data_IF_391681864618
#
_entry.id   IF_391681864618
#
_cell.length_a   1.000
_cell.length_b   1.000
_cell.length_c   1.000
_cell.angle_alpha   90.00
_cell.angle_beta   90.00
_cell.angle_gamma   90.00
#
_symmetry.space_group_name_H-M   'P 1'
#
loop_
_entity.id
_entity.type
_entity.pdbx_description
1 polymer ?
#
# COMPACT_ATOMS: atom_id res chain seq x y z
N UNK A 1 18.57 8.33 -5.38
CA UNK A 1 16.98 8.55 -4.84
C UNK A 1 16.61 10.07 -5.36
N UNK A 2 15.23 10.20 -5.85
CA UNK A 2 14.55 11.46 -5.92
C UNK A 2 13.50 10.94 -4.55
N UNK A 3 12.83 12.24 -4.42
CA UNK A 3 11.25 12.10 -3.76
C UNK A 3 10.27 11.95 -4.37
N UNK A 4 8.80 10.72 -4.08
CA UNK A 4 7.90 10.52 -4.76
C UNK A 4 7.43 11.91 -5.22
N UNK A 5 7.35 12.91 -4.54
CA UNK A 5 6.83 13.92 -5.19
C UNK A 5 7.60 14.61 -6.19
N UNK A 6 8.91 14.59 -6.41
CA UNK A 6 9.66 15.19 -7.43
C UNK A 6 9.68 14.03 -8.44
N UNK A 7 9.24 12.68 -8.65
CA UNK A 7 8.61 11.26 -9.28
C UNK A 7 7.23 12.17 -10.10
N UNK A 8 6.68 12.55 -8.91
CA UNK A 8 4.96 12.92 -9.99
C UNK A 8 5.09 14.09 -10.54
N UNK A 9 5.77 15.01 -10.36
CA UNK A 9 6.12 16.34 -11.24
C UNK A 9 6.74 16.05 -12.10
N UNK A 10 7.59 15.09 -12.29
CA UNK A 10 8.17 15.14 -13.59
C UNK A 10 7.61 14.00 -14.58
N UNK A 11 6.72 13.25 -13.96
CA UNK A 11 6.28 12.17 -15.01
C UNK A 11 4.54 12.78 -15.70
N UNK A 12 4.28 12.72 -16.40
CA UNK A 12 3.68 13.20 -17.63
C UNK A 12 1.80 12.51 -16.82
N UNK A 13 0.99 14.01 -16.26
CA UNK A 13 -0.05 13.46 -15.37
C UNK A 13 -1.32 12.73 -15.81
N UNK A 14 -1.35 13.03 -17.73
CA UNK A 14 -2.12 12.08 -17.96
C UNK A 14 -2.16 10.29 -18.14
N UNK A 15 -1.06 9.79 -18.33
CA UNK A 15 -0.30 9.27 -18.34
C UNK A 15 -0.60 8.27 -16.45
N UNK A 16 -0.32 9.41 -15.66
CA UNK A 16 0.04 8.96 -14.25
C UNK A 16 -1.93 8.05 -13.98
N UNK A 17 -2.78 9.19 -14.52
CA UNK A 17 -4.19 9.27 -14.44
C UNK A 17 -4.81 7.95 -14.83
N UNK A 18 -4.54 8.14 -16.52
CA UNK A 18 -4.72 6.58 -16.99
C UNK A 18 -4.18 4.87 -16.79
N UNK A 19 -3.27 5.18 -15.82
CA UNK A 19 -3.07 4.00 -15.44
C UNK A 19 -3.29 3.79 -14.03
N UNK A 20 -4.04 5.10 -13.09
CA UNK A 20 -4.25 4.96 -11.39
C UNK A 20 -6.27 4.29 -11.94
N UNK A 21 -6.73 4.80 -13.11
CA UNK A 21 -8.16 4.82 -13.38
C UNK A 21 -7.98 3.10 -13.74
N UNK A 22 -7.19 2.54 -14.42
CA UNK A 22 -7.30 1.25 -14.96
C UNK A 22 -6.89 0.08 -13.97
N UNK A 23 -6.12 0.73 -12.84
CA UNK A 23 -5.87 -0.57 -11.54
C UNK A 23 -6.56 -0.11 -10.45
N UNK A 24 -7.47 0.66 -10.62
CA UNK A 24 -8.16 1.51 -9.65
C UNK A 24 -9.59 1.53 -9.91
N UNK A 25 -10.51 1.21 -10.83
CA UNK A 25 -11.68 1.37 -11.68
C UNK A 25 -12.63 1.88 -10.87
N UNK A 26 -13.00 2.69 -11.43
CA UNK A 26 -14.47 3.48 -10.60
C UNK A 26 -15.75 2.57 -10.86
N UNK A 27 -16.24 1.62 -9.60
CA UNK A 27 -17.20 1.02 -9.52
C UNK A 27 -18.39 2.06 -9.94
N UNK A 28 -19.37 2.33 -10.75
CA UNK A 28 -20.42 2.89 -11.19
C UNK A 28 -21.47 2.56 -10.36
N UNK A 29 -21.60 1.45 -9.82
CA UNK A 29 -23.12 0.99 -9.23
C UNK A 29 -22.58 0.97 -7.73
N UNK A 30 -21.50 1.68 -7.22
CA UNK A 30 -21.42 2.03 -5.85
C UNK A 30 -21.60 3.53 -5.75
N UNK A 31 -22.25 4.43 -6.74
CA UNK A 31 -21.77 5.22 -6.77
C UNK A 31 -23.15 5.68 -6.73
N UNK A 32 -23.95 6.62 -5.46
CA UNK A 32 -25.17 6.74 -5.30
C UNK A 32 -25.44 8.51 -6.28
N UNK A 33 -27.21 8.16 -6.65
CA UNK A 33 -26.89 10.18 -6.67
C UNK A 33 -27.24 10.38 -8.35
N UNK A 34 -26.34 9.28 -8.70
CA UNK A 34 -25.79 9.41 -10.61
C UNK A 34 -27.00 9.62 -11.45
N UNK A 35 -28.26 9.50 -10.88
CA UNK A 35 -29.28 9.39 -12.18
C UNK A 35 -29.71 10.04 -12.87
N UNK A 36 -29.30 11.45 -12.92
CA UNK A 36 -29.26 12.18 -13.72
C UNK A 36 -28.59 12.89 -14.71
N UNK A 37 -26.76 11.89 -14.63
CA UNK A 37 -25.47 12.97 -14.65
C UNK A 37 -24.67 11.33 -15.83
N UNK A 38 -24.95 11.96 -17.11
CA UNK A 38 -24.18 11.19 -17.82
C UNK A 38 -22.86 10.93 -17.78
N UNK A 39 -22.62 9.14 -18.00
CA UNK A 39 -21.22 8.81 -18.28
C UNK A 39 -20.43 9.92 -18.77
N UNK A 40 -20.26 10.64 -19.72
CA UNK A 40 -19.25 11.65 -19.91
C UNK A 40 -18.96 12.98 -19.04
N UNK A 41 -20.31 12.98 -18.34
CA UNK A 41 -20.00 14.26 -17.49
C UNK A 41 -19.39 13.70 -16.27
N UNK A 42 -20.10 12.29 -15.57
CA UNK A 42 -19.25 11.77 -14.31
C UNK A 42 -17.39 11.44 -14.73
N UNK A 43 -17.47 11.08 -15.92
CA UNK A 43 -15.72 10.79 -16.08
C UNK A 43 -15.20 12.33 -16.25
N UNK A 44 -15.74 13.72 -16.99
CA UNK A 44 -14.90 14.66 -16.78
C UNK A 44 -14.62 15.33 -15.22
N UNK A 45 -15.80 14.89 -14.40
CA UNK A 45 -15.83 15.08 -13.22
C UNK A 45 -15.03 14.26 -12.24
N UNK A 46 -14.62 13.40 -12.28
CA UNK A 46 -13.64 12.65 -11.63
C UNK A 46 -12.06 12.48 -11.97
N UNK A 47 -12.04 13.13 -13.64
CA UNK A 47 -10.71 13.00 -14.03
C UNK A 47 -10.28 15.06 -13.66
N UNK A 48 -11.21 15.73 -13.05
CA UNK A 48 -10.84 16.89 -12.85
C UNK A 48 -10.58 16.98 -11.26
N UNK A 49 -11.37 15.82 -10.46
CA UNK A 49 -11.05 15.86 -9.34
C UNK A 49 -9.54 14.99 -9.05
N UNK A 50 -9.38 14.11 -9.92
CA UNK A 50 -7.93 13.79 -9.89
C UNK A 50 -6.89 14.34 -10.32
N UNK A 51 -7.10 15.20 -11.39
CA UNK A 51 -5.83 15.81 -12.00
C UNK A 51 -5.98 17.02 -10.72
N UNK A 52 -6.84 17.89 -9.99
CA UNK A 52 -6.80 18.94 -8.78
C UNK A 52 -5.88 18.21 -7.40
N UNK A 53 -5.89 17.11 -7.19
CA UNK A 53 -5.50 16.18 -6.46
C UNK A 53 -4.33 15.66 -6.44
N UNK A 54 -3.64 15.53 -8.10
CA UNK A 54 -2.04 15.06 -8.11
C UNK A 54 -1.52 16.92 -8.41
N UNK A 55 -2.60 17.79 -8.81
CA UNK A 55 -1.56 19.46 -8.53
C UNK A 55 -1.33 19.69 -7.20
N UNK A 56 -2.15 19.42 -6.57
CA UNK A 56 -2.35 19.84 -4.62
C UNK A 56 -0.67 19.30 -4.52
N UNK A 57 -0.87 18.04 -4.64
CA UNK A 57 0.61 17.24 -3.84
C UNK A 57 1.79 17.86 -4.60
N UNK A 58 1.97 17.62 -6.14
CA UNK A 58 3.01 18.46 -6.77
C UNK A 58 3.29 19.97 -6.16
N UNK A 59 2.20 20.53 -5.87
CA UNK A 59 2.68 22.09 -5.34
C UNK A 59 2.54 22.19 -3.73
N UNK A 60 2.32 21.05 -2.80
CA UNK A 60 2.38 20.78 -1.26
C UNK A 60 3.81 21.04 -0.75
N UNK A 61 3.91 21.55 -0.05
CA UNK A 61 5.53 21.59 1.40
C UNK A 61 5.54 20.30 2.03
N UNK A 62 6.45 19.43 1.01
CA UNK A 62 6.61 18.31 1.76
C UNK A 62 7.91 18.88 2.95
N UNK A 63 7.18 17.82 4.29
CA UNK A 63 7.61 18.04 5.48
C UNK A 63 8.57 16.74 5.78
N UNK A 64 9.71 16.53 5.65
CA UNK A 64 11.03 15.64 5.94
C UNK A 64 10.71 15.23 7.46
N UNK A 65 10.21 13.76 7.51
CA UNK A 65 10.45 13.50 9.05
C UNK A 65 12.12 12.44 8.82
N UNK A 66 13.04 13.54 9.69
CA UNK A 66 14.38 12.70 9.49
C UNK A 66 14.69 11.14 10.37
N UNK A 67 13.52 11.01 11.13
CA UNK A 67 13.24 9.77 11.89
C UNK A 67 13.33 8.44 11.41
N UNK A 68 11.99 8.93 10.71
CA UNK A 68 11.38 8.07 9.70
C UNK A 68 11.50 7.96 8.06
N UNK A 69 12.70 8.57 7.48
CA UNK A 69 12.57 8.46 6.05
C UNK A 69 12.20 7.36 5.31
N UNK A 70 10.90 7.15 5.34
CA UNK A 70 10.48 6.15 4.19
C UNK A 70 11.59 5.96 2.50
N UNK A 71 11.30 4.81 2.20
CA UNK A 71 12.02 4.72 0.88
C UNK A 71 11.25 3.55 0.67
N UNK A 72 10.35 3.95 -0.81
CA UNK A 72 9.61 2.99 -1.49
C UNK A 72 10.42 2.19 -2.70
N UNK A 73 10.11 1.26 -2.75
CA UNK A 73 10.78 0.00 -3.96
C UNK A 73 9.90 -0.95 -4.45
N UNK A 74 10.21 -1.97 -5.49
CA UNK A 74 9.19 -2.24 -5.99
C UNK A 74 10.13 -3.95 -5.44
N UNK A 75 9.48 -5.44 -5.44
CA UNK A 75 10.32 -6.60 -5.20
C UNK A 75 9.35 -7.46 -6.06
N UNK A 76 9.82 -9.00 -6.09
CA UNK A 76 8.97 -9.69 -6.20
C UNK A 76 8.28 -10.60 -5.55
N UNK A 77 6.84 -11.20 -5.86
CA UNK A 77 6.08 -11.70 -4.45
C UNK A 77 5.34 -12.59 -4.62
N UNK A 78 5.47 -14.12 -4.17
CA UNK A 78 4.76 -14.66 -4.27
C UNK A 78 3.77 -15.24 -2.84
N UNK A 79 2.07 -14.60 -3.16
CA UNK A 79 1.43 -14.58 -1.95
C UNK A 79 0.24 -15.90 -2.35
N UNK A 80 -0.47 -15.75 -1.62
CA UNK A 80 -1.85 -16.35 -2.18
C UNK A 80 -2.45 -16.10 -3.34
N UNK A 81 -2.70 -14.55 -3.62
CA UNK A 81 -2.90 -13.44 -4.17
C UNK A 81 -2.28 -13.32 -5.23
N UNK A 82 -1.07 -13.07 -5.31
CA UNK A 82 -0.06 -12.67 -5.91
C UNK A 82 0.90 -14.27 -6.62
N UNK A 83 0.78 -14.04 -8.12
CA UNK A 83 1.75 -15.26 -8.37
C UNK A 83 2.74 -14.81 -9.33
N UNK A 84 3.85 -14.81 -8.68
CA UNK A 84 5.21 -14.19 -8.98
C UNK A 84 5.17 -12.47 -9.80
N UNK A 85 4.09 -11.68 -8.94
CA UNK A 85 4.02 -10.52 -9.67
C UNK A 85 4.97 -9.44 -8.48
N UNK A 86 4.77 -8.17 -9.13
CA UNK A 86 5.49 -7.22 -8.52
C UNK A 86 4.83 -6.15 -7.28
N UNK A 87 5.16 -6.02 -6.54
CA UNK A 87 4.73 -5.40 -5.31
C UNK A 87 5.91 -4.40 -5.01
N UNK A 88 5.01 -3.03 -4.53
CA UNK A 88 5.99 -1.91 -3.90
C UNK A 88 5.74 -1.94 -2.48
N UNK A 89 6.57 -1.80 -1.91
CA UNK A 89 7.04 -1.60 -0.06
C UNK A 89 7.63 -0.42 -0.23
N UNK A 90 7.07 -0.40 1.35
CA UNK A 90 7.61 1.04 2.07
C UNK A 90 8.42 0.38 3.77
N UNK A 91 10.07 0.75 3.04
CA UNK A 91 11.11 0.41 4.62
C UNK A 91 11.15 1.73 4.97
N UNK A 92 12.00 2.00 6.56
CA UNK A 92 12.36 3.24 6.74
C UNK A 92 13.95 2.48 6.85
N UNK A 93 14.38 4.27 6.70
CA UNK A 93 16.27 4.31 5.85
C UNK A 93 16.95 3.46 7.31
N UNK A 94 16.68 4.42 8.58
CA UNK A 94 17.27 4.14 9.65
C UNK A 94 17.13 2.26 10.20
N UNK A 95 16.00 1.63 9.97
CA UNK A 95 16.05 0.10 10.06
C UNK A 95 16.45 -0.47 9.27
N UNK A 96 16.87 -0.12 7.69
CA UNK A 96 17.52 -0.69 6.48
C UNK A 96 18.83 -0.51 6.85
N UNK A 97 19.26 0.59 7.69
CA UNK A 97 21.12 0.60 7.86
C UNK A 97 20.99 0.07 9.04
N UNK A 98 20.48 -0.09 9.93
CA UNK A 98 20.66 -0.63 11.44
C UNK A 98 20.73 -2.13 11.46
N UNK A 99 20.08 -2.83 10.40
CA UNK A 99 20.17 -4.57 10.50
C UNK A 99 21.00 -5.25 9.17
N UNK A 100 21.38 -6.78 9.13
CA UNK A 100 22.15 -6.72 8.10
C UNK A 100 20.89 -8.22 8.12
N UNK A 101 20.33 -8.44 8.87
CA UNK A 101 18.85 -9.18 8.50
C UNK A 101 17.60 -8.99 7.32
N UNK A 102 18.07 -8.36 6.07
CA UNK A 102 16.99 -7.54 4.95
C UNK A 102 16.02 -8.79 5.35
N UNK A 103 16.33 -10.42 5.31
CA UNK A 103 14.83 -10.96 4.79
C UNK A 103 13.72 -10.91 5.84
N UNK A 104 13.56 -10.61 6.98
CA UNK A 104 12.90 -10.65 7.87
C UNK A 104 12.56 -8.54 8.65
N UNK A 105 13.00 -8.21 7.47
CA UNK A 105 12.72 -6.05 7.65
C UNK A 105 11.42 -6.13 7.35
N UNK A 106 10.38 -5.70 8.55
CA UNK A 106 9.08 -5.31 7.96
C UNK A 106 8.79 -4.48 6.68
N UNK A 107 7.74 -4.35 6.36
CA UNK A 107 7.12 -3.49 5.18
C UNK A 107 5.50 -2.81 6.03
N UNK A 108 6.26 -1.25 5.63
CA UNK A 108 4.91 -0.57 6.27
C UNK A 108 3.93 -0.54 5.40
N UNK A 109 2.68 -0.41 5.41
CA UNK A 109 1.63 0.63 5.16
C UNK A 109 1.54 2.34 5.67
N UNK A 110 1.16 2.94 4.90
CA UNK A 110 1.23 4.75 4.67
C UNK A 110 -0.02 5.35 4.59
N UNK A 111 -1.37 4.19 4.79
CA UNK A 111 -2.27 5.41 4.61
C UNK A 111 -2.60 6.14 5.81
N UNK A 112 -2.37 5.55 6.83
CA UNK A 112 -2.25 6.60 8.19
C UNK A 112 -1.49 7.43 7.77
N UNK A 113 -0.09 8.12 7.21
CA UNK A 113 0.58 8.85 7.06
C UNK A 113 0.21 10.02 6.24
N UNK A 114 0.53 11.48 7.08
CA UNK A 114 -0.01 12.92 6.69
C UNK A 114 0.64 12.85 5.51
N UNK A 115 -0.41 13.32 3.80
CA UNK A 115 0.38 13.86 2.71
C UNK A 115 1.63 14.54 2.12
N UNK A 116 1.74 15.27 3.38
CA UNK A 116 2.77 16.08 3.32
C UNK A 116 4.12 15.76 3.78
N UNK A 117 4.40 14.74 4.84
CA UNK A 117 4.94 13.97 4.87
C UNK A 117 5.68 12.85 4.13
N UNK A 118 4.26 11.80 4.26
CA UNK A 118 4.76 11.12 2.54
C UNK A 118 5.31 11.19 1.32
N UNK A 119 4.95 12.70 0.93
CA UNK A 119 5.56 12.96 -0.23
C UNK A 119 7.47 13.46 -0.34
N UNK A 120 7.85 13.45 0.88
CA UNK A 120 8.93 12.92 1.21
C UNK A 120 9.79 11.85 1.23
N UNK A 121 8.74 10.86 0.98
CA UNK A 121 9.77 9.45 0.83
C UNK A 121 10.63 9.26 -0.35
N UNK A 122 11.55 8.95 0.05
CA UNK A 122 12.35 8.24 -1.43
C UNK A 122 11.41 7.16 -2.37
N UNK A 123 12.04 6.99 -3.53
CA UNK A 123 12.00 6.70 -4.41
C UNK A 123 13.32 5.57 -4.62
N UNK A 124 13.28 4.38 -4.63
CA UNK A 124 14.48 3.40 -4.96
C UNK A 124 15.14 3.64 -6.27
N UNK A 125 16.21 3.85 -6.88
CA UNK A 125 16.52 4.27 -8.28
C UNK A 125 17.24 2.20 -8.79
N UNK A 126 16.48 1.41 -7.38
CA UNK A 126 17.51 0.04 -8.26
C UNK A 126 16.24 -0.23 -9.97
N UNK A 127 16.93 -1.22 -10.54
CA UNK A 127 16.64 -1.02 -11.61
C UNK A 127 15.19 -1.69 -11.68
N UNK A 128 14.62 -2.29 -11.01
CA UNK A 128 13.38 -3.32 -10.95
C UNK A 128 12.17 -1.92 -10.90
N UNK A 129 12.72 -1.44 -9.39
CA UNK A 129 11.45 -0.11 -9.10
C UNK A 129 11.46 1.14 -10.26
N UNK A 130 12.58 0.96 -10.82
CA UNK A 130 12.50 2.68 -12.11
C UNK A 130 11.88 2.03 -13.37
N UNK A 131 11.87 0.30 -13.59
CA UNK A 131 11.35 -0.51 -14.24
C UNK A 131 9.91 -0.14 -14.29
N UNK A 132 9.60 -0.25 -12.98
CA UNK A 132 8.09 -0.14 -12.51
C UNK A 132 7.30 1.28 -11.93
N UNK A 133 7.93 2.36 -12.23
CA UNK A 133 7.82 3.61 -11.28
C UNK A 133 6.04 4.33 -11.66
N UNK A 134 5.90 3.80 -12.50
CA UNK A 134 3.96 3.77 -12.72
C UNK A 134 3.54 3.22 -11.91
N UNK A 135 3.93 1.40 -11.30
CA UNK A 135 3.38 1.20 -10.29
C UNK A 135 3.30 1.82 -8.70
N UNK A 136 4.72 2.20 -8.50
CA UNK A 136 5.07 2.67 -7.27
C UNK A 136 3.98 3.98 -7.00
N UNK A 137 3.89 5.23 -8.37
CA UNK A 137 2.96 6.18 -8.54
C UNK A 137 1.62 5.54 -8.02
N UNK A 138 1.27 4.88 -8.57
CA UNK A 138 -0.52 4.31 -8.59
C UNK A 138 -0.88 3.70 -7.11
N UNK A 139 0.01 3.15 -6.61
CA UNK A 139 0.22 2.37 -5.53
C UNK A 139 0.16 3.87 -4.62
N UNK A 140 1.25 4.47 -4.56
CA UNK A 140 1.64 5.84 -3.35
C UNK A 140 0.54 6.63 -3.68
N UNK A 141 -0.32 6.77 -4.64
CA UNK A 141 -1.59 7.99 -4.69
C UNK A 141 -2.69 7.46 -4.18
N UNK A 142 -2.90 5.39 -4.39
CA UNK A 142 -4.26 5.06 -3.58
C UNK A 142 -3.59 5.11 -2.19
N UNK A 143 -2.46 4.69 -1.71
CA UNK A 143 -2.80 4.41 -0.50
C UNK A 143 -2.87 5.93 0.41
N UNK A 144 -2.16 7.09 0.08
CA UNK A 144 -2.50 8.49 0.70
C UNK A 144 -3.52 8.95 -0.14
N UNK A 145 -4.71 8.64 -0.38
CA UNK A 145 -6.06 9.18 -0.76
C UNK A 145 -7.03 7.91 -0.15
N UNK A 146 -6.72 6.79 0.55
CA UNK A 146 -7.09 5.94 1.08
C UNK A 146 -8.42 6.66 2.26
N UNK A 147 -7.94 7.89 2.71
CA UNK A 147 -9.06 8.54 3.78
C UNK A 147 -9.72 9.99 2.66
N UNK A 148 -9.67 9.80 1.55
CA UNK A 148 -9.70 10.76 0.54
C UNK A 148 -8.58 11.78 0.37
N UNK A 149 -8.88 12.42 -1.21
CA UNK A 149 -8.03 13.40 -1.71
C UNK A 149 -7.58 14.20 -0.61
N UNK A 150 -8.25 15.10 0.42
CA UNK A 150 -8.25 16.03 1.20
C UNK A 150 -7.73 15.25 2.35
N UNK A 151 -8.00 13.86 2.66
CA UNK A 151 -7.74 12.96 3.97
C UNK A 151 -8.28 13.70 4.95
N UNK A 152 -9.45 13.80 4.26
CA UNK A 152 -10.86 14.63 5.61
C UNK A 152 -10.86 13.70 6.89
N UNK A 153 -11.02 12.09 6.57
CA UNK A 153 -11.67 11.69 7.55
C UNK A 153 -10.01 10.46 8.37
N UNK A 154 -8.76 11.17 8.20
CA UNK A 154 -7.35 10.40 8.76
C UNK A 154 -7.57 10.93 10.18
N UNK A 155 -8.01 12.41 10.48
CA UNK A 155 -7.87 12.28 11.84
C UNK A 155 -8.62 11.57 12.93
N UNK A 156 -9.58 11.55 12.29
CA UNK A 156 -10.98 10.84 13.00
C UNK A 156 -10.89 9.25 13.11
N UNK A 157 -9.92 8.43 12.30
CA UNK A 157 -9.47 7.17 12.23
C UNK A 157 -8.47 7.02 13.21
N UNK A 158 -7.30 7.71 12.79
CA UNK A 158 -6.55 7.94 13.82
C UNK A 158 -6.85 7.36 15.52
N UNK A 159 -7.70 8.51 15.17
CA UNK A 159 -7.98 8.45 17.25
C UNK A 159 -8.74 7.23 17.46
N UNK A 160 -9.37 6.52 16.25
CA UNK A 160 -10.37 5.18 16.33
C UNK A 160 -9.01 3.97 16.92
N UNK A 161 -8.59 4.33 15.74
CA UNK A 161 -6.88 3.16 16.22
C UNK A 161 -6.84 3.43 17.18
N UNK A 162 -5.90 4.30 17.62
CA UNK A 162 -5.64 4.91 19.03
C UNK A 162 -6.10 4.78 20.53
N UNK A 163 -7.20 4.54 20.20
CA UNK A 163 -8.22 4.40 21.58
C UNK A 163 -8.23 2.69 21.37
N UNK A 164 -8.59 2.05 20.40
CA UNK A 164 -8.44 0.71 20.28
C UNK A 164 -7.39 -0.28 20.80
N UNK A 165 -6.12 0.43 20.20
CA UNK A 165 -4.99 -0.39 20.76
C UNK A 165 -4.81 -0.16 21.98
N UNK A 166 -5.15 1.27 22.75
CA UNK A 166 -5.30 1.59 24.19
C UNK A 166 -5.96 0.81 24.73
N UNK A 167 -7.29 0.35 24.70
CA UNK A 167 -7.92 -0.86 25.03
C UNK A 167 -7.86 -2.22 24.68
N UNK A 168 -7.16 -2.40 24.07
CA UNK A 168 -6.71 -4.09 23.78
C UNK A 168 -5.70 -3.71 24.97
N UNK A 169 -4.83 -3.16 25.28
CA UNK A 169 -3.66 -3.01 26.20
C UNK A 169 -4.32 -3.09 27.21
N UNK A 170 -5.47 -2.33 28.24
CA UNK A 170 -6.25 -2.07 29.37
C UNK A 170 -6.62 -3.07 29.58
N UNK A 171 -7.04 -4.41 28.60
CA UNK A 171 -8.33 -4.96 28.94
C UNK A 171 -8.29 -6.05 27.40
N UNK A 172 -7.00 -7.27 28.38
CA UNK A 172 -6.56 -8.14 27.06
C UNK A 172 -7.70 -9.05 27.25
N UNK A 173 -8.54 -9.38 28.28
CA UNK A 173 -9.83 -10.09 28.49
C UNK A 173 -10.99 -10.05 27.64
N UNK A 174 -11.14 -8.74 27.17
CA UNK A 174 -12.20 -8.42 26.15
C UNK A 174 -11.26 -8.83 24.51
N UNK A 175 -10.33 -9.32 24.59
CA UNK A 175 -10.02 -9.81 23.07
C UNK A 175 -10.94 -11.16 22.86
N UNK A 176 -11.27 -10.41 21.91
CA UNK A 176 -12.27 -11.96 21.14
C UNK A 176 -11.52 -12.76 20.20
N UNK A 177 -11.41 -14.23 20.62
CA UNK A 177 -10.83 -15.06 19.73
C UNK A 177 -11.73 -15.84 18.78
N UNK A 178 -11.11 -15.39 17.29
CA UNK A 178 -12.40 -15.52 16.85
C UNK A 178 -11.84 -17.23 16.34
N UNK A 179 -13.05 -18.04 16.08
CA UNK A 179 -13.45 -19.38 15.37
C UNK A 179 -14.03 -19.69 14.50
N UNK A 180 -13.46 -19.49 13.54
CA UNK A 180 -14.23 -19.55 12.56
C UNK A 180 -15.55 -20.61 12.29
N UNK A 181 -15.57 -21.60 13.14
CA UNK A 181 -16.28 -22.73 13.04
C UNK A 181 -17.58 -22.31 14.03
N UNK A 182 -17.49 -21.65 14.99
CA UNK A 182 -18.74 -20.84 16.11
C UNK A 182 -18.93 -19.91 15.00
N UNK A 183 -18.47 -19.22 14.90
CA UNK A 183 -18.89 -17.85 13.36
C UNK A 183 -19.71 -18.36 12.65
N UNK A 184 -19.21 -19.39 11.64
CA UNK A 184 -20.26 -20.58 10.37
C UNK A 184 -21.23 -21.28 11.08
N UNK A 185 -21.38 -21.93 12.47
CA UNK A 185 -22.43 -22.70 12.62
C UNK A 185 -23.47 -20.89 13.28
N UNK A 186 -22.85 -19.54 13.91
CA UNK A 186 -23.65 -19.14 14.63
C UNK A 186 -25.05 -18.20 13.17
N UNK A 187 -23.95 -18.00 12.47
CA UNK A 187 -24.58 -17.32 10.89
C UNK A 187 -24.90 -18.60 9.81
N UNK A 188 -25.13 -19.65 9.91
CA UNK A 188 -25.71 -20.48 9.01
C UNK A 188 -25.21 -20.60 7.48
N UNK A 189 -23.80 -19.95 7.95
CA UNK A 189 -22.55 -20.51 6.84
C UNK A 189 -22.49 -22.02 6.92
N UNK A 190 -22.58 -22.26 5.61
CA UNK A 190 -21.97 -23.58 5.68
C UNK A 190 -20.29 -23.95 5.21
N UNK A 191 -20.10 -24.67 6.39
CA UNK A 191 -18.30 -24.79 6.57
C UNK A 191 -18.38 -25.72 5.40
N UNK A 192 -16.95 -25.16 4.64
CA UNK A 192 -16.53 -25.69 3.54
C UNK A 192 -15.57 -26.71 3.58
N UNK A 193 -16.14 -27.98 2.61
CA UNK A 193 -15.69 -29.11 2.77
C UNK A 193 -13.59 -29.19 2.71
N UNK A 194 -13.26 -29.45 3.70
CA UNK A 194 -11.75 -29.32 3.62
C UNK A 194 -11.12 -31.04 3.31
N UNK A 195 -10.12 -30.74 2.16
CA UNK A 195 -9.40 -31.70 1.51
C UNK A 195 -8.19 -31.41 2.21
N UNK A 196 -7.64 -32.65 3.55
CA UNK A 196 -6.05 -32.90 3.80
C UNK A 196 -4.95 -32.67 2.83
N UNK A 197 -4.98 -33.10 1.49
CA UNK A 197 -3.87 -33.34 0.75
C UNK A 197 -3.82 -31.78 0.31
N UNK A 198 -5.13 -30.85 -0.03
CA UNK A 198 -4.91 -29.74 -0.48
C UNK A 198 -4.56 -29.25 0.20
N UNK A 199 -5.25 -29.12 1.67
CA UNK A 199 -4.41 -27.88 2.27
C UNK A 199 -3.24 -27.95 2.81
N UNK A 200 -2.38 -29.39 2.77
CA UNK A 200 -1.61 -30.05 2.82
C UNK A 200 -0.32 -29.17 1.24
N UNK A 201 -0.52 -29.22 0.72
CA UNK A 201 -0.63 -29.02 -0.80
C UNK A 201 -0.54 -27.11 -0.90
N UNK A 202 -1.59 -26.50 -0.65
CA UNK A 202 -1.85 -24.85 -0.79
C UNK A 202 -0.88 -24.65 0.82
N UNK A 203 -0.56 -25.28 1.61
CA UNK A 203 0.73 -24.40 2.81
C UNK A 203 2.06 -25.11 2.09
N UNK A 204 2.33 -25.85 1.88
CA UNK A 204 3.75 -25.75 1.00
C UNK A 204 4.10 -25.14 -0.30
N UNK A 205 2.99 -24.92 -0.81
CA UNK A 205 3.21 -23.51 -2.34
C UNK A 205 3.37 -22.51 -1.93
N UNK A 206 2.40 -21.89 -0.46
CA UNK A 206 2.42 -20.84 0.10
C UNK A 206 3.86 -20.52 0.76
N UNK A 207 4.64 -21.56 1.47
CA UNK A 207 5.58 -21.46 2.57
C UNK A 207 7.05 -21.20 1.17
N UNK A 208 7.08 -21.69 0.33
CA UNK A 208 8.31 -21.98 -0.94
C UNK A 208 7.83 -20.57 -1.48
N UNK A 209 6.56 -20.22 -1.71
CA UNK A 209 6.27 -18.36 -1.98
C UNK A 209 6.53 -17.41 -1.63
N UNK A 210 6.42 -17.74 -0.23
CA UNK A 210 6.95 -16.85 0.84
C UNK A 210 8.73 -16.89 0.90
N UNK A 211 9.37 -17.65 0.83
CA UNK A 211 10.52 -18.24 0.89
C UNK A 211 11.03 -17.10 0.06
N UNK A 212 10.38 -17.27 -1.56
CA UNK A 212 10.62 -16.68 -2.44
C UNK A 212 11.23 -15.62 -2.18
N UNK A 213 9.62 -14.65 -1.94
CA UNK A 213 9.16 -13.58 -1.58
C UNK A 213 10.50 -12.48 -0.40
N UNK A 214 10.88 -13.05 0.04
CA UNK A 214 11.71 -12.43 1.07
C UNK A 214 13.25 -12.76 0.64
N UNK A 215 13.58 -13.69 -0.27
CA UNK A 215 14.56 -14.07 -1.16
C UNK A 215 14.49 -12.30 -1.86
N UNK A 216 13.80 -11.90 -2.63
CA UNK A 216 13.54 -11.15 -3.41
C UNK A 216 13.35 -9.70 -2.69
N UNK A 217 12.56 -9.52 -1.68
CA UNK A 217 12.84 -8.56 -0.70
C UNK A 217 14.54 -8.36 -0.80
N UNK A 218 15.20 -9.11 -0.38
CA UNK A 218 16.19 -8.84 0.51
C UNK A 218 17.11 -8.16 -0.07
N UNK A 219 17.46 -9.31 -1.39
CA UNK A 219 18.13 -8.69 -2.44
C UNK A 219 17.45 -6.78 -2.95
N UNK A 220 16.50 -6.47 -3.45
CA UNK A 220 16.45 -5.13 -3.79
C UNK A 220 17.19 -4.03 -2.67
N UNK A 221 16.42 -5.00 -0.99
CA UNK A 221 17.02 -3.98 0.05
C UNK A 221 18.65 -3.71 -0.19
N UNK A 222 18.80 -5.02 -0.38
CA UNK A 222 20.65 -5.14 -0.32
C UNK A 222 21.22 -4.01 -1.21
N UNK A 223 20.67 -3.69 -2.11
CA UNK A 223 21.00 -3.07 -3.62
C UNK A 223 20.75 -1.33 -3.10
N UNK A 224 19.71 -1.01 -2.61
CA UNK A 224 19.06 -0.03 -1.47
C UNK A 224 20.91 0.40 -0.67
N UNK A 225 20.57 -0.26 0.29
CA UNK A 225 22.07 -0.20 1.31
C UNK A 225 22.54 0.32 0.52
N UNK A 226 23.48 -0.34 -0.28
CA UNK A 226 25.05 -0.22 -1.34
C UNK A 226 25.01 1.00 -1.77
N UNK A 227 23.76 1.58 -2.50
CA UNK A 227 23.14 2.87 -2.83
C UNK A 227 23.76 3.91 -2.24
N UNK A 228 23.40 3.76 -0.55
CA UNK A 228 23.58 4.64 0.54
C UNK A 228 25.08 4.72 1.24
N UNK A 229 25.73 3.70 0.56
CA UNK A 229 27.02 3.75 0.96
C UNK A 229 27.81 4.56 -0.01
N UNK A 230 27.71 4.78 -1.09
CA UNK A 230 28.60 5.73 -2.06
C UNK A 230 28.23 7.34 -2.52
#
# INVERSE_FOLDING_TARGET
MKTIQQVLIETDHKSIESAYFYEHPINLWEVKDLDDITIGEFNKSISARFQDFLNKLCEMNAEASPEKQGILFVYKSQTQDIILGEVVGLIHADELMGTEELENLPLYAYEFTEQKEALSFLVSDNKLTQDNIMDVIVDFLHEISFFGYDQESLEEEKKKLDESIKECEEHPERLITFNHEKFCREYGIPITEEYPEEIEKKRAFYDAGMEYTRYCKAIELQRIKDSFGK
#
